data_IF_656632647003
#
_entry.id   IF_656632647003
#
_cell.length_a   1.000
_cell.length_b   1.000
_cell.length_c   1.000
_cell.angle_alpha   90.00
_cell.angle_beta   90.00
_cell.angle_gamma   90.00
#
_symmetry.space_group_name_H-M   'P 1'
#
loop_
_entity.id
_entity.type
_entity.pdbx_description
1 polymer ?
#
# COMPACT_ATOMS: atom_id res chain seq x y z
N UNK A 1 5.11 -2.21 40.51
CA UNK A 1 6.39 -2.60 40.50
C UNK A 1 6.17 -4.07 39.78
N UNK A 2 6.38 -4.37 38.97
CA UNK A 2 6.11 -5.70 38.04
C UNK A 2 7.90 -5.07 37.17
N UNK A 3 8.56 -5.36 37.61
CA UNK A 3 9.51 -6.05 36.88
C UNK A 3 9.70 -6.74 35.22
N UNK A 4 9.43 -5.77 34.08
CA UNK A 4 8.78 -6.51 33.17
C UNK A 4 10.45 -6.93 32.24
N UNK A 5 10.91 -8.05 32.43
CA UNK A 5 11.98 -8.28 30.99
C UNK A 5 11.33 -7.90 29.73
N UNK A 6 11.91 -7.03 29.38
CA UNK A 6 11.40 -6.11 28.55
C UNK A 6 12.27 -6.85 27.12
N UNK A 7 11.41 -7.50 26.25
CA UNK A 7 11.70 -7.90 25.55
C UNK A 7 12.17 -7.13 24.39
N UNK A 8 13.26 -6.45 23.85
CA UNK A 8 13.72 -5.22 22.96
C UNK A 8 12.80 -5.87 21.60
N UNK A 9 12.84 -4.53 21.21
CA UNK A 9 12.29 -4.38 19.64
C UNK A 9 12.41 -4.92 18.79
N UNK A 10 14.18 -5.63 18.73
CA UNK A 10 14.89 -6.35 18.08
C UNK A 10 14.65 -8.08 18.08
N UNK A 11 14.41 -8.14 19.49
CA UNK A 11 13.94 -9.41 19.46
C UNK A 11 12.97 -9.67 18.89
N UNK A 12 11.39 -8.75 19.36
CA UNK A 12 10.36 -8.97 18.57
C UNK A 12 10.30 -9.09 16.98
N UNK A 13 11.04 -8.57 16.97
CA UNK A 13 11.34 -7.99 15.02
C UNK A 13 11.60 -9.95 14.68
N UNK A 14 12.68 -10.39 15.13
CA UNK A 14 13.32 -11.72 15.30
C UNK A 14 12.53 -12.52 15.14
N UNK A 15 11.64 -12.70 16.08
CA UNK A 15 10.22 -13.76 16.28
C UNK A 15 9.26 -13.63 15.28
N UNK A 16 9.10 -12.35 15.00
CA UNK A 16 8.33 -12.00 13.36
C UNK A 16 8.48 -12.72 12.24
N UNK A 17 10.40 -12.94 11.95
CA UNK A 17 10.96 -13.53 11.00
C UNK A 17 10.97 -15.00 10.66
N UNK A 18 11.04 -15.50 12.55
CA UNK A 18 10.99 -16.87 12.82
C UNK A 18 8.90 -17.23 12.36
N UNK A 19 8.14 -16.34 12.52
CA UNK A 19 6.75 -16.77 12.30
C UNK A 19 6.32 -16.61 11.15
N UNK A 20 7.06 -16.01 9.89
CA UNK A 20 6.98 -16.29 8.40
C UNK A 20 7.24 -17.54 7.68
N UNK A 21 8.98 -17.60 8.64
CA UNK A 21 9.05 -19.13 7.95
C UNK A 21 8.74 -20.64 8.33
N UNK A 22 8.00 -20.42 9.14
CA UNK A 22 7.13 -21.57 9.80
C UNK A 22 5.82 -21.97 8.94
N UNK A 23 5.50 -20.47 8.48
CA UNK A 23 3.82 -20.70 7.82
C UNK A 23 3.96 -20.98 6.46
N UNK A 24 2.86 -21.71 5.87
CA UNK A 24 2.42 -22.51 5.13
C UNK A 24 2.10 -20.85 4.06
N UNK A 25 2.54 -21.17 2.69
CA UNK A 25 2.52 -20.03 1.74
C UNK A 25 1.55 -20.13 1.01
N UNK A 26 0.64 -19.43 0.51
CA UNK A 26 -0.19 -19.11 -0.55
C UNK A 26 -0.04 -18.52 -1.52
N UNK A 27 0.19 -17.96 -2.94
CA UNK A 27 0.70 -17.54 -4.32
C UNK A 27 -0.97 -16.93 -4.29
N UNK A 28 -1.43 -15.69 -4.42
CA UNK A 28 -2.16 -15.05 -5.63
C UNK A 28 -2.04 -13.67 -6.45
N UNK A 29 -2.03 -13.10 -7.82
CA UNK A 29 -2.14 -11.93 -8.05
C UNK A 29 -3.64 -11.25 -7.45
N UNK A 30 -3.00 -9.63 -7.40
CA UNK A 30 -3.63 -8.93 -7.04
C UNK A 30 -3.93 -8.18 -8.44
N UNK A 31 -5.90 -8.24 -8.45
CA UNK A 31 -6.33 -7.91 -9.27
C UNK A 31 -6.28 -5.90 -9.24
N UNK A 32 -5.67 -5.35 -10.83
CA UNK A 32 -5.57 -3.87 -10.30
C UNK A 32 -6.55 -3.23 -11.63
N UNK A 33 -7.56 -2.73 -10.41
CA UNK A 33 -8.48 -1.80 -11.58
C UNK A 33 -8.26 -0.42 -11.74
N UNK A 34 -8.58 0.48 -12.84
CA UNK A 34 -8.71 1.91 -13.04
C UNK A 34 -9.52 2.41 -12.20
N UNK A 35 -9.25 3.66 -11.11
CA UNK A 35 -10.05 4.29 -10.80
C UNK A 35 -10.71 5.88 -11.38
N UNK A 36 -11.73 6.36 -11.63
CA UNK A 36 -11.86 7.10 -11.94
C UNK A 36 -12.75 7.58 -11.24
N UNK A 37 -12.57 8.95 -10.17
CA UNK A 37 -13.25 9.14 -9.54
C UNK A 37 -14.93 9.85 -9.63
N UNK A 38 -15.35 9.96 -9.13
CA UNK A 38 -16.61 10.35 -9.61
C UNK A 38 -16.90 11.90 -8.92
N UNK A 39 -16.02 12.35 -8.17
CA UNK A 39 -16.19 13.73 -7.71
C UNK A 39 -14.93 13.84 -7.32
N UNK A 40 -13.93 14.45 -8.16
CA UNK A 40 -12.30 14.68 -8.07
C UNK A 40 -12.12 15.89 -7.11
N UNK A 41 -13.18 16.66 -6.40
CA UNK A 41 -13.13 17.75 -5.67
C UNK A 41 -13.38 17.38 -4.16
N UNK A 42 -13.82 15.88 -4.12
CA UNK A 42 -14.18 15.63 -2.83
C UNK A 42 -13.35 14.32 -2.17
N UNK A 43 -13.80 13.59 -1.32
CA UNK A 43 -12.93 11.99 -0.76
C UNK A 43 -13.06 11.42 -1.54
N UNK A 44 -11.41 10.97 -2.09
CA UNK A 44 -11.06 10.23 -3.07
C UNK A 44 -11.19 8.57 -2.52
N UNK A 45 -11.58 7.40 -3.22
CA UNK A 45 -11.37 5.94 -2.86
C UNK A 45 -9.90 5.58 -3.03
N UNK A 46 -9.40 6.80 -4.22
CA UNK A 46 -7.88 6.26 -4.55
C UNK A 46 -7.10 7.39 -4.33
N UNK A 47 -6.11 8.24 -3.71
CA UNK A 47 -5.51 9.03 -3.81
C UNK A 47 -4.82 9.27 -6.35
N UNK A 48 -4.84 10.48 -6.12
CA UNK A 48 -4.02 10.60 -7.91
C UNK A 48 -2.39 10.51 -7.46
N UNK A 49 -2.09 9.49 -8.66
CA UNK A 49 -0.53 9.30 -8.04
C UNK A 49 -0.17 8.05 -7.39
N UNK A 50 -1.42 7.44 -6.88
CA UNK A 50 -1.18 6.30 -6.20
C UNK A 50 -1.61 4.56 -6.63
N UNK A 51 -1.43 3.72 -6.16
CA UNK A 51 -1.83 2.49 -6.17
C UNK A 51 -2.56 1.87 -4.97
N UNK A 52 -3.79 2.02 -4.18
CA UNK A 52 -4.27 2.04 -3.71
C UNK A 52 -4.26 0.42 -2.87
N UNK A 53 -4.27 -0.35 -2.62
CA UNK A 53 -4.49 -2.04 -2.14
C UNK A 53 -5.57 -2.02 -0.58
N UNK A 54 -6.29 -2.57 -1.02
CA UNK A 54 -7.71 -3.04 -0.26
C UNK A 54 -7.40 -4.69 -0.10
N UNK A 55 -6.99 -4.98 1.50
CA UNK A 55 -6.98 -6.58 1.35
C UNK A 55 -7.92 -6.53 2.86
N UNK A 56 -8.72 -7.63 2.67
CA UNK A 56 -9.96 -8.04 3.46
C UNK A 56 -9.70 -9.77 3.72
N UNK A 57 -10.70 -10.19 4.67
CA UNK A 57 -11.09 -11.44 4.63
C UNK A 57 -11.56 -12.18 3.01
N UNK A 58 -11.38 -13.61 2.62
CA UNK A 58 -11.84 -13.58 1.29
C UNK A 58 -13.14 -13.99 1.27
N UNK A 59 -14.17 -12.71 0.20
CA UNK A 59 -15.38 -13.49 0.13
C UNK A 59 -16.20 -11.93 1.23
N UNK A 60 -15.18 -10.87 1.77
CA UNK A 60 -15.33 -9.99 2.66
C UNK A 60 -16.61 -9.09 1.23
N UNK A 61 -17.48 -7.97 1.87
CA UNK A 61 -18.30 -7.35 0.94
C UNK A 61 -17.53 -5.97 0.52
N UNK A 62 -16.63 -5.66 1.53
CA UNK A 62 -16.54 -4.62 1.02
C UNK A 62 -15.35 -4.46 -0.31
N UNK A 63 -14.75 -5.73 -0.53
CA UNK A 63 -13.98 -5.82 -1.77
C UNK A 63 -14.52 -5.71 -3.04
N UNK A 64 -16.52 -6.79 -2.76
CA UNK A 64 -16.67 -6.44 -4.01
C UNK A 64 -17.53 -4.79 -4.40
N UNK A 65 -17.72 -4.04 -3.27
CA UNK A 65 -18.35 -2.86 -3.50
C UNK A 65 -16.89 -2.01 -4.11
N UNK A 66 -15.91 -2.13 -3.42
CA UNK A 66 -14.60 -1.71 -4.24
C UNK A 66 -14.39 -2.33 -5.73
N UNK A 67 -14.70 -3.42 -6.17
CA UNK A 67 -15.07 -3.57 -7.76
C UNK A 67 -15.78 -3.04 -8.21
N UNK A 68 -17.09 -2.95 -7.84
CA UNK A 68 -18.56 -2.52 -8.76
C UNK A 68 -18.13 -0.70 -8.83
N UNK A 69 -17.75 -0.13 -7.88
CA UNK A 69 -17.40 1.15 -7.95
C UNK A 69 -16.35 1.39 -9.40
N UNK A 70 -15.17 0.65 -9.04
CA UNK A 70 -14.46 0.82 -10.35
C UNK A 70 -14.63 0.54 -11.65
N UNK A 71 -15.54 -0.50 -11.68
CA UNK A 71 -16.52 -0.85 -12.68
C UNK A 71 -17.39 -0.49 -13.75
N UNK A 72 -17.94 0.33 -12.62
CA UNK A 72 -19.63 0.81 -12.95
C UNK A 72 -19.59 2.63 -13.11
N UNK A 73 -18.46 3.20 -13.04
CA UNK A 73 -18.36 4.21 -12.64
C UNK A 73 -19.43 5.23 -11.89
N UNK A 74 -20.29 4.52 -10.62
CA UNK A 74 -21.18 5.24 -10.29
C UNK A 74 -20.35 5.72 -9.07
N UNK A 75 -21.37 6.80 -8.68
CA UNK A 75 -21.38 7.98 -7.97
C UNK A 75 -20.64 8.06 -6.12
N UNK A 76 -21.09 6.24 -5.85
CA UNK A 76 -20.99 5.57 -4.58
C UNK A 76 -19.45 6.02 -4.33
N UNK A 77 -18.60 6.36 -4.52
CA UNK A 77 -16.95 6.30 -4.32
C UNK A 77 -17.08 7.11 -3.05
N UNK A 78 -17.82 8.67 -3.22
CA UNK A 78 -17.56 9.59 -2.35
C UNK A 78 -18.17 9.01 -1.05
N UNK A 79 -19.52 7.91 -0.91
CA UNK A 79 -20.25 7.80 -0.26
C UNK A 79 -19.43 6.42 0.78
N UNK A 80 -18.86 5.75 -0.20
CA UNK A 80 -17.47 4.34 0.57
C UNK A 80 -16.44 5.44 1.14
N UNK A 81 -15.70 5.75 0.98
CA UNK A 81 -14.68 6.78 1.62
C UNK A 81 -15.47 7.75 3.22
N UNK A 82 -16.26 8.17 2.82
CA UNK A 82 -17.10 9.49 3.65
C UNK A 82 -18.09 8.81 4.81
N UNK A 83 -18.96 7.58 4.39
CA UNK A 83 -19.25 7.16 5.66
C UNK A 83 -19.12 5.79 5.84
N UNK A 84 -18.12 5.17 5.40
CA UNK A 84 -17.63 3.49 5.61
C UNK A 84 -16.20 3.88 6.11
N UNK A 85 -15.27 4.03 5.32
CA UNK A 85 -13.90 3.82 5.05
C UNK A 85 -13.26 4.94 6.00
N UNK A 86 -13.91 6.13 6.41
CA UNK A 86 -13.29 7.21 7.23
C UNK A 86 -13.80 6.88 8.63
N UNK A 87 -15.24 6.45 9.10
CA UNK A 87 -15.54 6.06 10.27
C UNK A 87 -14.76 5.04 10.75
N UNK A 88 -14.25 3.65 10.13
CA UNK A 88 -13.91 3.07 10.99
C UNK A 88 -12.36 3.38 11.57
N UNK A 89 -11.72 4.62 10.59
CA UNK A 89 -10.16 5.02 11.31
C UNK A 89 -10.56 5.71 11.74
N UNK A 90 -11.39 6.74 12.20
CA UNK A 90 -11.12 8.05 12.87
C UNK A 90 -10.42 7.66 13.88
N UNK A 91 -11.30 6.84 15.24
CA UNK A 91 -10.78 6.81 16.47
C UNK A 91 -9.71 5.77 16.72
N UNK A 92 -8.92 5.16 15.86
CA UNK A 92 -7.94 3.99 15.77
C UNK A 92 -6.99 4.86 16.78
N UNK A 93 -5.81 3.66 17.50
CA UNK A 93 -5.02 4.02 18.41
C UNK A 93 -3.98 3.60 17.69
N UNK A 94 -2.55 4.05 17.93
CA UNK A 94 -1.36 3.62 17.52
C UNK A 94 -1.02 2.05 18.43
N UNK A 95 -0.77 1.33 17.29
CA UNK A 95 -0.18 0.19 18.28
C UNK A 95 1.31 0.50 18.76
N UNK A 96 1.44 -0.51 20.03
CA UNK A 96 2.83 -0.74 20.27
C UNK A 96 3.52 -1.93 19.51
N UNK A 97 4.53 -2.20 19.28
CA UNK A 97 5.10 -3.28 19.02
C UNK A 97 5.07 -4.41 19.25
N UNK A 98 4.62 -4.64 20.31
CA UNK A 98 4.57 -5.73 21.20
C UNK A 98 2.97 -6.30 20.79
N UNK A 99 2.38 -5.31 21.07
CA UNK A 99 0.77 -5.00 20.14
C UNK A 99 0.53 -6.15 19.12
N UNK A 100 1.51 -4.99 17.96
CA UNK A 100 1.46 -5.93 16.79
C UNK A 100 1.97 -6.93 16.54
N UNK A 101 3.17 -7.48 17.36
CA UNK A 101 3.27 -9.02 17.19
C UNK A 101 2.49 -9.89 18.17
N UNK A 102 1.54 -9.47 18.84
CA UNK A 102 0.52 -10.56 19.31
C UNK A 102 -0.46 -10.25 18.83
N UNK A 103 -0.89 -9.36 17.70
CA UNK A 103 -1.98 -9.83 16.58
C UNK A 103 -1.00 -10.74 15.57
N UNK A 104 -0.15 -10.58 15.40
CA UNK A 104 0.02 -11.55 14.10
C UNK A 104 0.25 -12.99 14.73
N UNK A 105 0.91 -13.26 15.92
CA UNK A 105 0.38 -14.74 15.99
C UNK A 105 -1.05 -15.04 16.58
N UNK A 106 -1.61 -14.05 16.56
CA UNK A 106 -2.83 -14.79 16.59
C UNK A 106 -3.46 -14.69 15.84
N UNK A 107 -2.99 -14.19 14.30
CA UNK A 107 -3.95 -14.31 12.97
C UNK A 107 -3.80 -15.42 12.69
N UNK A 108 -4.74 -15.95 12.07
CA UNK A 108 -4.63 -17.54 11.53
C UNK A 108 -4.21 -17.25 10.03
N UNK A 109 -4.03 -16.00 9.30
CA UNK A 109 -3.62 -15.51 8.02
C UNK A 109 -3.04 -13.98 8.11
N UNK A 110 -2.09 -13.92 7.46
CA UNK A 110 -1.49 -12.56 7.14
C UNK A 110 -0.47 -12.91 6.06
N UNK A 111 -0.80 -11.15 5.38
CA UNK A 111 0.14 -11.23 4.12
C UNK A 111 1.17 -10.72 3.48
N UNK A 112 1.75 -11.02 3.14
CA UNK A 112 3.27 -9.64 2.40
C UNK A 112 2.69 -9.51 0.97
N UNK A 113 2.46 -8.12 0.30
CA UNK A 113 2.57 -7.65 -0.65
C UNK A 113 3.38 -7.47 -1.51
N UNK A 114 3.90 -8.22 -2.72
CA UNK A 114 4.90 -7.67 -3.47
C UNK A 114 4.77 -7.00 -4.95
N UNK A 115 5.42 -5.97 -5.28
CA UNK A 115 5.34 -6.03 -6.56
C UNK A 115 6.41 -6.25 -7.52
N UNK A 116 7.02 -7.31 -7.99
CA UNK A 116 8.02 -7.42 -8.82
C UNK A 116 8.79 -8.82 -8.09
N UNK A 117 9.75 -8.07 -7.99
CA UNK A 117 11.08 -8.32 -6.59
C UNK A 117 11.19 -7.91 -5.88
N UNK A 118 9.76 -6.32 -5.50
CA UNK A 118 9.90 -5.58 -4.41
C UNK A 118 9.20 -6.30 -3.43
N UNK A 119 9.58 -6.06 -2.09
CA UNK A 119 7.93 -6.18 -1.03
C UNK A 119 8.00 -4.54 -0.74
N UNK A 120 6.21 -4.61 -1.13
CA UNK A 120 5.72 -3.43 -0.49
C UNK A 120 5.15 -3.06 1.12
N UNK A 121 4.92 -4.45 0.92
CA UNK A 121 4.12 -4.83 2.78
C UNK A 121 4.51 -6.16 3.18
N UNK A 122 5.11 -6.09 4.12
CA UNK A 122 4.83 -7.39 5.18
C UNK A 122 3.43 -7.36 6.03
N UNK A 123 3.72 -8.58 7.25
CA UNK A 123 2.60 -8.93 8.31
C UNK A 123 1.00 -8.10 7.62
N UNK A 124 0.81 -7.81 6.79
CA UNK A 124 -0.73 -7.67 6.26
C UNK A 124 -1.84 -8.43 6.93
N UNK A 125 -2.40 -7.57 7.83
CA UNK A 125 -3.89 -8.02 8.00
C UNK A 125 -4.90 -7.53 8.44
N UNK A 126 -6.08 -7.60 8.35
CA UNK A 126 -7.19 -6.41 8.48
C UNK A 126 -7.66 -6.59 10.17
N UNK A 127 -7.45 -6.10 10.72
CA UNK A 127 -8.22 -5.94 12.29
C UNK A 127 -9.63 -6.08 12.15
N UNK A 128 -10.06 -7.49 13.26
CA UNK A 128 -11.11 -7.53 13.56
C UNK A 128 -12.05 -6.37 13.70
N UNK A 129 -11.82 -5.69 14.25
CA UNK A 129 -12.86 -4.76 14.46
C UNK A 129 -12.76 -3.52 12.81
N UNK A 130 -12.35 -3.38 11.73
CA UNK A 130 -12.03 -3.01 10.75
C UNK A 130 -12.62 -3.57 9.45
N UNK A 131 -12.23 -4.84 9.24
CA UNK A 131 -12.52 -6.02 8.35
C UNK A 131 -11.83 -5.60 6.96
N UNK A 132 -10.90 -4.55 6.67
CA UNK A 132 -10.35 -4.27 6.12
C UNK A 132 -8.93 -3.72 6.45
N UNK A 133 -7.57 -3.77 5.78
CA UNK A 133 -6.60 -3.08 5.67
C UNK A 133 -6.33 -2.59 4.67
N UNK A 134 -6.21 -1.26 4.39
CA UNK A 134 -5.85 -0.52 3.10
C UNK A 134 -4.46 0.30 3.07
N UNK A 135 -3.45 0.57 2.27
CA UNK A 135 -1.78 0.47 1.45
C UNK A 135 -1.86 1.32 0.73
N UNK A 136 -1.87 2.95 0.83
CA UNK A 136 -0.97 3.87 -0.44
C UNK A 136 0.12 3.57 -0.50
N UNK A 137 0.46 2.87 -2.29
CA UNK A 137 1.70 3.15 -2.33
C UNK A 137 1.79 3.77 -3.59
N UNK A 138 2.66 4.93 -3.93
CA UNK A 138 2.86 6.05 -4.50
C UNK A 138 3.40 5.45 -5.87
N UNK A 139 2.31 5.83 -7.08
CA UNK A 139 3.03 5.81 -8.29
C UNK A 139 3.13 6.57 -9.39
N UNK A 140 3.86 6.61 -10.11
CA UNK A 140 4.40 7.41 -11.17
C UNK A 140 3.66 7.95 -12.06
N UNK A 141 3.10 6.99 -12.68
CA UNK A 141 1.60 6.81 -13.89
C UNK A 141 2.49 5.74 -14.96
N UNK A 142 3.71 5.40 -14.75
CA UNK A 142 4.14 4.75 -15.63
C UNK A 142 3.55 3.45 -16.26
N UNK A 143 4.12 2.18 -16.96
CA UNK A 143 3.54 0.78 -16.86
C UNK A 143 3.26 0.02 -15.42
N UNK A 144 1.83 -0.15 -15.22
CA UNK A 144 2.40 -2.05 -14.22
C UNK A 144 1.72 -3.06 -14.92
N UNK A 145 2.41 -3.82 -14.43
CA UNK A 145 2.67 -5.53 -14.93
C UNK A 145 1.53 -6.22 -13.95
N UNK A 146 0.24 -5.91 -13.79
CA UNK A 146 -0.58 -6.82 -13.28
C UNK A 146 0.23 -8.25 -12.26
N UNK A 147 0.54 -9.16 -13.19
CA UNK A 147 1.13 -10.32 -12.84
C UNK A 147 2.39 -10.26 -12.19
N UNK A 148 2.97 -9.06 -12.03
CA UNK A 148 3.92 -8.70 -11.13
C UNK A 148 3.67 -8.28 -9.62
N UNK A 149 2.09 -7.79 -9.17
CA UNK A 149 1.59 -7.59 -8.14
C UNK A 149 0.58 -8.80 -7.06
N UNK A 150 1.46 -9.04 -6.47
CA UNK A 150 1.49 -10.40 -5.74
C UNK A 150 0.58 -10.47 -4.16
N UNK A 151 -0.37 -10.70 -3.70
CA UNK A 151 -0.26 -11.36 -2.39
C UNK A 151 0.15 -12.88 -2.04
N UNK A 152 0.94 -12.66 -0.93
CA UNK A 152 1.89 -13.79 -0.49
C UNK A 152 1.04 -13.85 1.28
N UNK A 153 0.10 -15.12 1.24
CA UNK A 153 -0.54 -15.56 2.32
C UNK A 153 0.28 -15.93 3.28
N UNK A 154 0.46 -15.86 4.32
CA UNK A 154 1.12 -17.30 5.53
C UNK A 154 0.10 -17.33 6.29
N UNK A 155 -0.10 -18.71 6.04
CA UNK A 155 -1.30 -19.49 6.79
C UNK A 155 -0.86 -20.12 7.88
N UNK A 156 -1.39 -20.26 8.93
CA UNK A 156 -1.41 -21.49 10.17
C UNK A 156 -1.67 -22.78 9.33
N UNK A 157 -1.31 -23.69 9.83
CA UNK A 157 -1.43 -25.29 9.26
C UNK A 157 -3.31 -25.22 9.69
N UNK A 158 -3.30 -26.08 8.82
CA UNK A 158 -5.41 -26.56 9.07
C UNK A 158 -5.95 -25.50 8.85
N UNK A 159 -5.55 -24.11 8.84
CA UNK A 159 -6.56 -22.85 8.74
C UNK A 159 -7.30 -23.24 7.63
N UNK A 160 -8.14 -22.48 7.68
CA UNK A 160 -9.45 -21.93 5.97
C UNK A 160 -9.37 -20.68 6.01
N UNK A 161 -8.57 -19.85 6.97
CA UNK A 161 -8.76 -18.45 6.66
C UNK A 161 -7.69 -18.00 5.43
N UNK A 162 -8.85 -17.00 4.78
CA UNK A 162 -8.10 -16.30 3.37
C UNK A 162 -8.08 -15.57 3.81
N UNK A 163 -7.30 -14.33 2.82
CA UNK A 163 -7.39 -12.94 2.43
C UNK A 163 -7.55 -13.09 0.50
N UNK A 164 -7.84 -11.74 0.59
CA UNK A 164 -8.34 -11.46 -0.89
C UNK A 164 -7.89 -10.06 -0.63
N UNK A 165 -7.49 -9.63 -1.99
CA UNK A 165 -6.85 -7.87 -2.62
C UNK A 165 -7.24 -7.61 -3.36
N UNK A 166 -7.50 -6.26 -4.06
CA UNK A 166 -7.91 -5.83 -4.38
C UNK A 166 -7.07 -4.38 -4.95
N UNK A 167 -6.62 -4.08 -5.77
CA UNK A 167 -5.80 -2.86 -6.00
C UNK A 167 -6.55 -1.67 -6.85
N UNK A 168 -6.72 -0.57 -6.37
CA UNK A 168 -6.98 0.81 -7.04
C UNK A 168 -6.00 1.32 -7.37
N UNK A 169 -5.81 1.55 -9.08
CA UNK A 169 -4.66 2.38 -9.79
C UNK A 169 -5.39 4.21 -10.42
N UNK A 170 -5.06 5.01 -9.94
CA UNK A 170 -5.37 6.10 -10.15
C UNK A 170 -4.00 6.99 -10.74
N UNK A 171 -4.27 6.91 -12.03
CA UNK A 171 -3.31 7.51 -12.52
C UNK A 171 -3.06 9.26 -12.09
N UNK A 172 -1.54 10.03 -12.11
CA UNK A 172 -1.35 11.31 -11.43
C UNK A 172 -1.32 11.81 -13.09
N UNK A 173 -2.03 12.98 -12.68
CA UNK A 173 -1.89 14.28 -13.95
C UNK A 173 -0.25 13.81 -14.54
N UNK A 174 0.04 14.15 -15.97
CA UNK A 174 1.48 13.76 -16.22
C UNK A 174 1.72 14.66 -17.43
N UNK A 175 2.71 15.42 -17.47
CA UNK A 175 3.21 16.43 -18.71
C UNK A 175 3.29 15.72 -20.14
N UNK A 176 3.05 16.04 -21.63
CA UNK A 176 3.99 15.55 -22.42
C UNK A 176 4.92 14.59 -22.45
N UNK A 177 5.92 15.86 -21.37
CA UNK A 177 7.44 15.10 -21.64
C UNK A 177 7.42 14.10 -20.33
N UNK A 178 7.31 14.05 -19.38
CA UNK A 178 6.79 13.29 -18.43
C UNK A 178 6.47 11.66 -19.09
N UNK A 179 5.11 11.94 -19.62
CA UNK A 179 4.51 10.81 -20.40
C UNK A 179 5.07 10.28 -21.27
N UNK A 180 6.30 10.89 -22.31
CA UNK A 180 6.74 10.03 -23.22
C UNK A 180 7.85 9.79 -22.68
N UNK A 181 8.62 10.21 -20.81
CA UNK A 181 9.67 10.32 -20.64
C UNK A 181 9.41 7.80 -20.35
N UNK A 182 8.17 8.42 -19.42
CA UNK A 182 7.72 7.00 -18.53
C UNK A 182 7.32 5.69 -19.40
N UNK A 183 6.74 6.23 -21.00
CA UNK A 183 6.86 5.16 -22.09
C UNK A 183 8.43 4.13 -22.62
N UNK A 184 8.65 5.31 -22.44
CA UNK A 184 10.92 4.73 -22.45
C UNK A 184 10.97 4.29 -21.35
N UNK A 185 10.56 3.58 -19.96
CA UNK A 185 11.10 3.05 -19.50
C UNK A 185 11.14 1.71 -19.94
N UNK A 186 12.38 0.58 -19.40
CA UNK A 186 12.29 -0.91 -20.06
C UNK A 186 11.53 -1.53 -19.30
N UNK A 187 10.87 -2.40 -19.48
CA UNK A 187 9.95 -3.74 -19.01
C UNK A 187 10.67 -4.35 -17.69
N UNK A 188 11.99 -4.43 -18.04
CA UNK A 188 12.88 -5.54 -16.57
C UNK A 188 12.56 -4.05 -15.89
N UNK A 189 12.53 -2.65 -15.48
CA UNK A 189 12.31 -1.86 -14.71
C UNK A 189 11.01 -0.87 -14.57
N UNK A 190 10.29 -2.02 -14.09
CA UNK A 190 8.67 -1.26 -14.47
C UNK A 190 8.29 -1.30 -12.67
N UNK A 191 9.12 -2.01 -12.09
CA UNK A 191 9.36 -1.75 -10.71
C UNK A 191 9.73 -0.08 -9.77
N UNK A 192 10.23 0.24 -10.91
CA UNK A 192 10.68 1.76 -10.80
C UNK A 192 9.54 2.93 -10.45
N UNK A 193 8.34 2.18 -11.45
CA UNK A 193 6.75 3.04 -11.04
C UNK A 193 6.07 2.90 -9.65
N UNK A 194 6.56 2.03 -8.99
CA UNK A 194 5.82 2.12 -7.54
C UNK A 194 6.53 1.66 -6.56
N UNK A 195 6.49 2.67 -5.64
CA UNK A 195 7.10 2.20 -4.31
C UNK A 195 6.19 1.99 -3.04
N UNK A 196 7.15 1.70 -2.33
CA UNK A 196 6.63 1.40 -0.50
C UNK A 196 6.01 2.44 -0.04
N UNK A 197 5.07 2.69 0.89
CA UNK A 197 4.62 3.30 2.11
C UNK A 197 5.44 2.87 3.19
N UNK A 198 6.64 3.54 3.35
CA UNK A 198 7.97 3.74 4.21
C UNK A 198 7.47 4.00 5.43
N UNK A 199 6.45 4.94 5.60
CA UNK A 199 6.38 5.92 7.00
C UNK A 199 5.53 5.35 7.65
N UNK A 200 4.80 4.52 7.82
CA UNK A 200 3.75 4.34 8.55
C UNK A 200 3.74 4.88 10.43
N UNK A 201 4.96 5.19 10.59
CA UNK A 201 5.60 5.67 11.75
C UNK A 201 7.26 6.33 11.64
N UNK A 202 7.05 7.68 11.75
CA UNK A 202 8.15 8.87 11.57
C UNK A 202 9.46 8.63 12.05
N UNK A 203 10.13 6.92 12.61
CA UNK A 203 11.09 7.21 13.43
C UNK A 203 11.61 5.72 13.44
N UNK A 204 11.93 5.11 12.11
CA UNK A 204 12.03 3.50 11.82
C UNK A 204 13.10 3.47 10.49
N UNK A 205 14.33 4.27 10.47
CA UNK A 205 15.44 4.24 10.51
C UNK A 205 15.78 2.74 8.80
N UNK A 206 15.95 3.52 7.86
CA UNK A 206 16.53 3.02 6.67
C UNK A 206 17.84 2.29 7.05
N UNK A 207 17.70 1.77 7.78
CA UNK A 207 19.05 0.47 8.34
C UNK A 207 18.84 -1.37 8.21
N UNK A 208 19.36 -2.14 7.41
CA UNK A 208 19.58 -3.52 7.73
C UNK A 208 18.30 -4.56 8.31
N UNK A 209 17.07 -4.10 7.86
CA UNK A 209 16.58 -5.63 7.86
C UNK A 209 15.50 -5.66 6.82
N UNK A 210 15.68 -6.39 6.04
CA UNK A 210 14.45 -7.02 4.54
C UNK A 210 14.00 -7.89 5.63
N UNK A 211 14.26 -8.43 6.87
CA UNK A 211 13.36 -9.69 7.25
C UNK A 211 12.17 -8.88 8.12
N UNK A 212 11.90 -7.68 8.74
CA UNK A 212 11.41 -7.67 9.87
C UNK A 212 11.14 -6.39 9.63
N UNK A 213 10.10 -5.26 8.77
CA UNK A 213 9.10 -4.42 8.97
C UNK A 213 7.48 -4.74 9.75
N UNK A 214 7.21 -4.55 10.77
CA UNK A 214 6.05 -4.49 11.33
C UNK A 214 4.88 -3.24 10.21
N UNK A 215 5.08 -3.52 9.14
CA UNK A 215 4.19 -2.31 8.61
C UNK A 215 2.69 -2.99 9.02
N UNK A 216 2.15 -2.37 10.03
CA UNK A 216 1.12 -1.94 10.48
C UNK A 216 -0.05 -1.23 9.44
N UNK A 217 -0.82 -1.43 8.66
CA UNK A 217 -1.37 -0.84 7.93
C UNK A 217 -2.33 0.06 8.75
N UNK A 218 -1.77 0.97 9.05
CA UNK A 218 -2.32 2.36 9.63
C UNK A 218 -2.48 3.38 8.31
N UNK A 219 -3.87 3.31 7.45
CA UNK A 219 -4.26 4.39 7.10
C UNK A 219 -4.15 5.48 7.34
N UNK A 220 -3.35 6.79 7.45
CA UNK A 220 -3.93 7.93 7.61
C UNK A 220 -4.37 8.46 6.00
N UNK A 221 -5.94 8.09 6.08
CA UNK A 221 -6.81 8.89 4.97
C UNK A 221 -6.56 10.55 5.48
N UNK A 222 -5.47 11.18 5.40
CA UNK A 222 -5.75 12.57 5.47
C UNK A 222 -5.60 13.03 3.83
N UNK A 223 -6.87 13.42 3.65
CA UNK A 223 -6.96 13.98 2.26
C UNK A 223 -6.03 14.61 1.78
N UNK A 224 -4.75 14.32 1.12
CA UNK A 224 -3.81 15.62 0.38
C UNK A 224 -4.32 16.18 -0.28
N UNK A 225 -4.34 17.50 -0.10
CA UNK A 225 -5.15 18.67 -0.62
C UNK A 225 -4.23 18.74 -2.04
N UNK A 226 -5.23 18.66 -2.91
CA UNK A 226 -4.95 18.27 -4.57
C UNK A 226 -3.96 19.59 -4.98
N UNK A 227 -3.01 20.44 -4.24
CA UNK A 227 -2.11 21.67 -4.62
C UNK A 227 -0.83 20.65 -5.00
N UNK A 228 -0.68 19.62 -3.44
CA UNK A 228 0.34 19.04 -3.74
C UNK A 228 0.82 18.08 -4.63
N UNK A 229 -0.09 17.62 -5.41
CA UNK A 229 -0.31 16.32 -6.74
C UNK A 229 0.10 16.83 -7.73
N UNK A 230 -0.01 18.31 -7.86
CA UNK A 230 0.06 19.23 -9.64
C UNK A 230 1.70 19.50 -9.71
N UNK A 231 2.61 18.52 -8.63
CA UNK A 231 4.38 18.85 -8.53
C UNK A 231 4.43 17.96 -10.09
N UNK A 232 5.63 18.96 -11.18
CA UNK A 232 5.79 18.44 -12.50
C UNK A 232 7.16 18.77 -12.73
N UNK A 233 8.21 17.52 -13.32
CA UNK A 233 9.16 18.29 -13.62
C UNK A 233 9.08 19.03 -15.10
N UNK A 234 9.93 20.43 -15.32
CA UNK A 234 10.74 20.96 -16.28
C UNK A 234 10.39 19.97 -17.47
N UNK A 235 10.11 20.46 -19.00
CA UNK A 235 10.35 19.44 -19.92
C UNK A 235 12.16 19.55 -20.13
N UNK A 236 13.23 20.34 -19.44
CA UNK A 236 14.74 20.19 -19.31
C UNK A 236 15.51 19.29 -18.34
N UNK A 237 14.29 19.51 -17.50
CA UNK A 237 14.74 18.34 -16.26
C UNK A 237 14.56 16.54 -16.75
N UNK A 238 13.39 16.59 -17.52
CA UNK A 238 12.89 15.35 -18.31
C UNK A 238 14.05 14.81 -19.10
N UNK A 239 14.08 15.81 -19.95
CA UNK A 239 15.65 15.41 -21.00
C UNK A 239 17.21 15.31 -20.49
N UNK A 240 17.09 15.89 -19.59
CA UNK A 240 18.59 15.87 -19.01
C UNK A 240 18.38 14.44 -17.86
N UNK A 241 17.55 14.00 -16.75
CA UNK A 241 17.61 12.95 -16.32
C UNK A 241 17.55 11.56 -17.33
N UNK A 242 17.19 12.02 -18.15
CA UNK A 242 16.18 10.54 -18.94
C UNK A 242 15.42 9.62 -18.57
N UNK A 243 14.89 8.68 -19.09
CA UNK A 243 13.56 7.89 -19.01
C UNK A 243 13.19 7.04 -17.49
N UNK A 244 14.58 6.56 -17.06
CA UNK A 244 14.50 5.87 -15.62
C UNK A 244 14.51 6.35 -14.94
N UNK A 245 15.78 7.87 -14.33
CA UNK A 245 15.33 8.64 -13.37
C UNK A 245 14.30 9.35 -13.50
N UNK A 246 13.86 9.98 -14.41
CA UNK A 246 12.44 10.80 -14.55
C UNK A 246 11.60 9.93 -13.76
N UNK A 247 11.36 8.42 -14.05
CA UNK A 247 10.91 7.93 -13.47
C UNK A 247 10.77 8.08 -12.34
N UNK A 248 12.01 7.43 -11.49
CA UNK A 248 12.24 7.86 -9.78
C UNK A 248 12.03 9.40 -9.25
N UNK A 249 12.24 10.52 -10.09
CA UNK A 249 11.92 11.35 -9.50
C UNK A 249 10.73 11.93 -9.53
N UNK A 250 9.76 11.53 -10.30
CA UNK A 250 8.45 11.86 -10.38
C UNK A 250 7.82 10.62 -9.40
N UNK A 251 8.18 9.35 -8.93
CA UNK A 251 8.05 8.62 -7.92
C UNK A 251 8.16 9.38 -6.62
N UNK A 252 9.58 10.04 -6.20
CA UNK A 252 9.66 10.51 -5.39
C UNK A 252 8.98 12.03 -5.23
N UNK A 253 8.60 12.73 -5.88
CA UNK A 253 7.61 13.91 -5.80
C UNK A 253 6.30 13.12 -5.63
N UNK A 254 5.66 11.59 -6.00
CA UNK A 254 4.27 11.01 -5.26
C UNK A 254 4.70 10.68 -4.12
N UNK A 255 5.58 10.35 -3.64
CA UNK A 255 5.54 9.86 -1.92
C UNK A 255 5.82 11.01 -1.39
N UNK A 256 6.44 12.25 -1.47
CA UNK A 256 6.02 13.44 -0.82
C UNK A 256 4.81 13.74 -1.04
N UNK A 257 4.00 13.59 -2.02
CA UNK A 257 3.26 14.50 -1.84
C UNK A 257 1.62 13.61 -1.33
N UNK A 258 2.07 12.19 -1.24
CA UNK A 258 1.14 10.96 -0.18
C UNK A 258 1.78 11.36 1.32
N UNK A 259 2.81 11.91 1.56
CA UNK A 259 3.05 12.73 2.93
C UNK A 259 3.62 11.46 3.84
N UNK A 260 4.50 10.50 2.75
CA UNK A 260 5.69 9.64 3.25
C UNK A 260 7.11 10.88 2.77
N UNK A 261 7.37 11.22 4.16
CA UNK A 261 8.80 11.56 4.32
C UNK A 261 9.77 11.32 5.24
N UNK A 262 10.60 11.25 4.82
CA UNK A 262 11.65 10.46 5.19
C UNK A 262 12.27 10.90 6.49
#
# INVERSE_FOLDING_TARGET
>A
MLGGLGVDEQTLLHLAADELAVRSLRYREIEVLDYIPSQPDRALLCPPGAVRVFVAAQGDPILQRVRDIATRSHSDDVDMVENEIVPRFVDRKRLSVYQAWRLLQRSPVFATIRYGGRTLATNVFPPQDLGVAILDNPYNGGELSPAHLTLIEHRLEGTDAALEAVALRHAPPLTPAERAALVQVPHDQLEANLTINGDCCPNGTFIMVTAVAFTTAICCAVSVPPAQIEQHLSDEQVEKLGPAATARELLDIRREALGHVH
#
